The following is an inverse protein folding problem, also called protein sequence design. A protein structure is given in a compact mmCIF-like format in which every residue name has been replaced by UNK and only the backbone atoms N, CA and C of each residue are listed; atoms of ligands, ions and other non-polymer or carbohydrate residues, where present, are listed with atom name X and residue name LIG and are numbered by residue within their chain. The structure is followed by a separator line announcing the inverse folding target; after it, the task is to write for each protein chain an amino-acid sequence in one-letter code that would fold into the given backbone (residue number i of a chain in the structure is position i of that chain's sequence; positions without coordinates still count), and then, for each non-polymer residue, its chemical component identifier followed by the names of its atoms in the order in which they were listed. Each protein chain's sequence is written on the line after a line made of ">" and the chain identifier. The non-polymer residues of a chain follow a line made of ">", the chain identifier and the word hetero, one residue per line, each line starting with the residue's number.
data_IF_953158169849
#
_entry.id   IF_953158169849
#
_cell.length_a   1.000
_cell.length_b   1.000
_cell.length_c   1.000
_cell.angle_alpha   90.00
_cell.angle_beta   90.00
_cell.angle_gamma   90.00
#
_symmetry.space_group_name_H-M   'P 1'
#
loop_
_entity.id
_entity.type
_entity.pdbx_description
1 polymer ?
#
# COMPACT_ATOMS: atom_id res chain seq x y z
N UNK A 1 -32.92 15.32 -21.83
CA UNK A 1 -32.17 15.80 -21.32
C UNK A 1 -32.67 15.92 -19.78
N UNK A 2 -32.04 14.89 -18.94
CA UNK A 2 -32.10 14.65 -18.04
C UNK A 2 -31.28 15.50 -16.76
N UNK A 3 -30.99 16.46 -16.18
CA UNK A 3 -30.28 16.87 -14.75
C UNK A 3 -30.91 16.32 -13.36
N UNK A 4 -29.17 15.55 -13.13
CA UNK A 4 -28.82 15.20 -12.01
C UNK A 4 -28.87 16.01 -10.66
N UNK A 5 -28.97 16.91 -9.98
CA UNK A 5 -28.98 17.51 -8.97
C UNK A 5 -27.99 16.91 -7.67
N UNK A 6 -26.76 17.10 -7.76
CA UNK A 6 -25.79 17.09 -6.62
C UNK A 6 -26.14 17.72 -5.43
N UNK A 7 -26.62 17.29 -4.26
CA UNK A 7 -26.98 18.26 -3.24
C UNK A 7 -25.23 18.11 -2.33
N UNK A 8 -24.59 18.65 -2.40
CA UNK A 8 -23.02 18.45 -1.47
C UNK A 8 -23.59 18.57 0.03
N UNK A 9 -23.78 17.70 0.70
CA UNK A 9 -23.69 17.31 1.92
C UNK A 9 -22.11 17.66 2.38
N UNK A 10 -22.00 18.83 3.41
CA UNK A 10 -20.58 19.15 3.68
C UNK A 10 -20.67 18.30 4.90
N UNK A 11 -19.63 16.95 4.93
CA UNK A 11 -19.21 16.25 6.10
C UNK A 11 -17.95 16.95 6.61
N UNK A 12 -18.01 17.47 7.87
CA UNK A 12 -17.32 17.72 8.70
C UNK A 12 -16.06 16.64 8.91
N UNK A 13 -14.59 16.78 8.81
CA UNK A 13 -13.63 16.32 8.90
C UNK A 13 -13.53 15.35 9.98
N UNK A 14 -13.83 14.31 10.11
CA UNK A 14 -13.75 13.00 11.60
C UNK A 14 -12.29 13.23 11.35
N UNK A 15 -11.58 13.39 12.62
CA UNK A 15 -10.27 13.62 13.37
C UNK A 15 -9.52 11.79 12.70
N UNK A 16 -10.74 10.89 12.64
CA UNK A 16 -9.81 9.45 12.08
C UNK A 16 -9.54 9.32 10.39
N UNK A 17 -8.59 9.03 9.93
CA UNK A 17 -8.23 9.15 8.61
C UNK A 17 -9.17 7.66 8.37
N UNK A 18 -9.63 8.22 7.16
CA UNK A 18 -10.71 7.34 6.40
C UNK A 18 -9.08 6.13 5.47
N UNK A 19 -9.86 5.05 6.27
CA UNK A 19 -8.67 4.21 5.41
C UNK A 19 -9.45 3.58 4.39
N UNK A 20 -8.80 3.44 2.93
CA UNK A 20 -9.43 2.84 2.16
C UNK A 20 -8.70 1.32 1.31
N UNK A 21 -9.58 0.23 1.62
CA UNK A 21 -9.11 -1.17 1.01
C UNK A 21 -9.50 -1.42 -0.10
N UNK A 22 -8.38 -1.88 -1.10
CA UNK A 22 -8.35 -2.68 -2.49
C UNK A 22 -8.41 -3.76 -2.25
N UNK A 23 -9.16 -4.83 -2.66
CA UNK A 23 -8.94 -6.15 -3.22
C UNK A 23 -8.62 -6.80 -4.34
N UNK A 24 -7.98 -7.34 -5.07
CA UNK A 24 -7.79 -8.18 -6.06
C UNK A 24 -8.62 -9.54 -5.93
N UNK A 25 -9.43 -9.78 -6.50
CA UNK A 25 -10.10 -11.24 -6.70
C UNK A 25 -8.92 -12.33 -7.36
N UNK A 26 -9.77 -13.35 -7.27
CA UNK A 26 -8.60 -14.42 -7.71
C UNK A 26 -8.47 -14.43 -8.80
N UNK A 27 -6.85 -14.87 -9.48
CA UNK A 27 -7.26 -14.96 -11.35
C UNK A 27 -7.45 -13.51 -11.72
N UNK A 28 -7.31 -12.46 -11.34
CA UNK A 28 -7.06 -11.33 -11.43
C UNK A 28 -5.70 -10.27 -11.24
N UNK A 29 -5.81 -9.04 -11.96
CA UNK A 29 -5.13 -8.23 -11.27
C UNK A 29 -5.31 -6.98 -11.07
N UNK A 30 -5.21 -5.92 -10.07
CA UNK A 30 -6.24 -4.87 -10.31
C UNK A 30 -4.38 -3.27 -10.69
N UNK A 31 -5.04 -2.73 -11.24
CA UNK A 31 -3.91 -2.19 -11.18
C UNK A 31 -4.39 -0.50 -10.69
N UNK A 32 -3.66 0.34 -9.99
CA UNK A 32 -4.25 1.51 -9.38
C UNK A 32 -3.32 2.70 -9.01
N UNK A 33 -3.43 3.74 -8.42
CA UNK A 33 -2.90 5.37 -8.33
C UNK A 33 -2.75 5.72 -7.28
N UNK A 34 -2.16 5.65 -6.28
CA UNK A 34 -2.58 6.14 -4.76
C UNK A 34 -2.67 7.82 -4.87
N UNK A 35 -3.00 8.46 -3.87
CA UNK A 35 -3.03 9.67 -3.46
C UNK A 35 -1.99 10.64 -3.69
N UNK A 36 -0.97 10.05 -3.66
CA UNK A 36 0.94 10.81 -3.58
C UNK A 36 1.35 10.13 -4.94
N UNK A 37 0.57 9.71 -5.92
CA UNK A 37 1.11 9.31 -7.10
C UNK A 37 1.78 8.39 -7.37
N UNK A 38 1.61 7.62 -6.12
CA UNK A 38 2.69 5.67 -6.33
C UNK A 38 1.73 5.24 -7.77
N UNK A 39 2.17 4.34 -8.02
CA UNK A 39 1.50 3.50 -9.22
C UNK A 39 1.20 2.27 -8.77
N UNK A 40 0.43 0.88 -8.66
CA UNK A 40 0.69 -0.45 -7.93
C UNK A 40 -0.29 -0.87 -8.91
N UNK A 41 0.32 -2.40 -8.69
CA UNK A 41 -0.67 -3.27 -9.64
C UNK A 41 -0.20 -5.05 -8.55
N UNK A 42 -1.69 -4.62 -8.14
CA UNK A 42 -1.70 -5.87 -7.14
C UNK A 42 -1.98 -7.10 -7.94
N UNK A 43 -1.53 -7.87 -7.08
CA UNK A 43 -1.67 -9.33 -8.18
C UNK A 43 -2.84 -10.31 -7.84
N UNK A 44 -3.30 -11.34 -8.33
CA UNK A 44 -4.63 -12.31 -7.75
C UNK A 44 -3.85 -12.36 -5.53
N UNK A 45 -5.22 -12.18 -5.43
CA UNK A 45 -5.74 -12.74 -3.86
C UNK A 45 -5.50 -11.91 -3.12
N UNK A 46 -4.87 -10.33 -3.53
CA UNK A 46 -4.33 -9.37 -2.72
C UNK A 46 -5.20 -8.63 -1.92
N UNK A 47 -4.41 -7.22 -1.25
CA UNK A 47 -5.64 -6.88 -0.80
C UNK A 47 -4.40 -5.63 -0.17
N UNK A 48 -4.45 -4.24 -0.65
CA UNK A 48 -3.79 -3.03 0.02
C UNK A 48 -4.84 -1.81 0.49
N UNK A 49 -4.44 -1.52 1.89
CA UNK A 49 -5.16 -0.74 2.52
C UNK A 49 -4.11 0.44 2.58
N UNK A 50 -4.73 1.79 2.72
CA UNK A 50 -3.84 2.86 2.79
C UNK A 50 -4.95 3.78 3.20
N UNK A 51 -4.36 5.35 3.47
CA UNK A 51 -4.85 6.50 4.19
C UNK A 51 -5.17 7.28 2.96
N UNK A 52 -6.65 7.60 3.16
CA UNK A 52 -6.83 8.73 1.47
C UNK A 52 -6.08 9.91 0.94
N UNK A 53 -4.97 10.71 2.02
CA UNK A 53 -4.56 11.51 1.89
C UNK A 53 -3.16 11.95 2.19
N UNK A 54 -2.67 10.48 2.64
CA UNK A 54 -1.29 10.43 3.38
C UNK A 54 -0.91 11.02 4.01
N UNK A 55 -1.81 12.12 5.29
CA UNK A 55 -2.07 13.33 6.29
C UNK A 55 -0.25 13.59 7.11
N UNK A 56 0.20 12.38 7.50
CA UNK A 56 1.03 12.15 8.60
C UNK A 56 2.50 12.47 7.70
N UNK A 57 3.30 12.30 8.44
CA UNK A 57 5.01 12.21 8.50
C UNK A 57 5.66 11.31 6.96
N UNK A 58 4.59 10.09 6.82
CA UNK A 58 4.87 8.92 6.25
C UNK A 58 4.06 8.84 4.99
N UNK A 59 3.81 8.09 4.20
CA UNK A 59 2.91 7.49 3.41
C UNK A 59 2.69 6.06 3.98
N UNK A 60 1.93 5.29 4.43
CA UNK A 60 2.39 4.25 4.85
C UNK A 60 0.60 3.29 4.45
N UNK A 61 1.22 1.98 3.89
CA UNK A 61 0.11 0.77 3.41
C UNK A 61 0.43 0.14 4.36
N UNK A 62 -0.57 -0.84 4.10
CA UNK A 62 -0.90 -2.76 4.79
C UNK A 62 -1.08 -3.37 3.24
N UNK A 63 0.02 -4.32 3.07
CA UNK A 63 -0.04 -5.22 1.88
C UNK A 63 -0.49 -6.48 2.66
N UNK A 64 -1.09 -7.81 2.59
CA UNK A 64 -1.53 -8.56 2.31
C UNK A 64 -1.48 -9.51 0.48
N UNK A 65 -0.60 -10.29 0.19
CA UNK A 65 -0.12 -11.05 -1.30
C UNK A 65 0.42 -10.62 -1.63
N UNK A 66 0.76 -10.01 -3.09
CA UNK A 66 1.57 -9.54 -3.69
C UNK A 66 1.21 -8.12 -4.31
N UNK A 67 2.31 -7.07 -4.32
CA UNK A 67 2.14 -5.98 -5.47
C UNK A 67 3.29 -5.86 -6.20
N UNK A 68 3.32 -5.12 -7.18
CA UNK A 68 4.52 -4.44 -7.31
C UNK A 68 3.83 -2.99 -7.40
N UNK A 69 5.09 -2.14 -7.38
CA UNK A 69 5.18 -0.44 -6.92
C UNK A 69 6.15 0.16 -7.66
N UNK A 70 5.43 0.90 -8.12
CA UNK A 70 6.46 2.72 -8.67
C UNK A 70 6.16 3.44 -7.84
N UNK A 71 7.06 3.49 -6.93
CA UNK A 71 6.68 4.90 -5.66
C UNK A 71 7.37 5.84 -5.84
N UNK A 72 6.20 6.61 -6.20
CA UNK A 72 6.64 8.34 -6.73
C UNK A 72 7.66 8.74 -5.22
N UNK A 73 8.68 9.65 -6.16
CA UNK A 73 10.12 10.18 -5.36
C UNK A 73 9.52 11.45 -4.66
N UNK A 74 9.66 10.78 -3.22
CA UNK A 74 9.66 11.91 -1.92
C UNK A 74 10.46 11.77 -0.96
N UNK A 75 11.89 12.14 -0.69
CA UNK A 75 12.57 11.83 0.57
C UNK A 75 12.63 13.05 1.73
N UNK A 76 11.69 13.55 1.94
CA UNK A 76 11.12 14.36 2.91
C UNK A 76 9.58 13.74 3.26
N UNK A 77 9.19 12.67 2.45
CA UNK A 77 7.76 11.63 3.28
C UNK A 77 8.14 10.28 2.78
N UNK A 78 9.07 9.50 3.69
CA UNK A 78 9.00 8.11 3.45
C UNK A 78 7.47 7.35 2.97
N UNK A 79 7.56 6.27 2.09
CA UNK A 79 6.81 5.12 2.07
C UNK A 79 7.23 4.11 2.24
N UNK A 80 6.41 3.71 3.32
CA UNK A 80 6.04 2.39 4.05
C UNK A 80 5.02 1.41 3.80
N UNK A 81 5.70 0.15 3.18
CA UNK A 81 4.77 -0.89 3.41
C UNK A 81 4.65 -1.98 4.50
N UNK A 82 3.68 -2.03 5.15
CA UNK A 82 3.60 -2.91 6.60
C UNK A 82 2.81 -4.37 5.96
N UNK A 83 3.74 -4.99 6.13
CA UNK A 83 3.17 -6.98 5.99
C UNK A 83 3.29 -7.00 7.56
N UNK A 84 3.07 -9.33 7.67
CA UNK A 84 2.99 -9.23 9.03
C UNK A 84 4.52 -9.44 9.55
N UNK A 85 5.23 -9.64 8.20
CA UNK A 85 6.72 -10.35 8.51
C UNK A 85 7.75 -9.56 8.14
N UNK A 86 7.31 -8.41 7.52
CA UNK A 86 8.23 -6.90 7.26
C UNK A 86 7.84 -5.99 7.11
N UNK A 87 8.19 -4.71 7.40
CA UNK A 87 8.36 -3.55 6.91
C UNK A 87 9.17 -2.79 6.10
N UNK A 88 8.82 -2.19 4.76
CA UNK A 88 9.38 -1.82 4.01
C UNK A 88 9.65 -0.49 3.54
N UNK A 89 10.69 0.29 3.57
CA UNK A 89 11.11 1.87 3.56
C UNK A 89 11.06 1.98 2.40
N UNK A 90 11.17 3.12 1.93
CA UNK A 90 11.62 3.55 0.44
C UNK A 90 11.19 5.09 0.33
N UNK A 91 11.68 5.79 -0.55
CA UNK A 91 11.91 7.17 -1.10
C UNK A 91 11.27 7.35 -2.33
N UNK A 92 11.07 6.32 -3.56
CA UNK A 92 11.07 6.32 -4.67
C UNK A 92 11.77 5.48 -5.20
N UNK A 93 11.12 4.40 -5.41
CA UNK A 93 11.97 2.84 -5.96
C UNK A 93 11.12 1.91 -6.72
N UNK A 94 11.38 1.15 -7.34
CA UNK A 94 10.64 0.79 -8.21
C UNK A 94 10.67 -0.81 -7.74
N UNK A 95 10.11 -1.81 -7.63
CA UNK A 95 10.09 -3.43 -6.59
C UNK A 95 8.82 -3.73 -7.01
N UNK A 96 9.34 -4.89 -6.25
CA UNK A 96 7.65 -6.30 -5.90
C UNK A 96 8.09 -6.64 -4.48
N UNK A 97 6.95 -6.79 -3.80
CA UNK A 97 6.65 -7.23 -2.54
C UNK A 97 5.71 -8.17 -2.57
N UNK A 98 6.06 -9.28 -2.01
CA UNK A 98 5.36 -10.71 -1.86
C UNK A 98 5.17 -11.31 -0.66
N UNK A 99 3.97 -11.55 -0.14
CA UNK A 99 3.60 -12.43 1.05
C UNK A 99 2.57 -12.58 1.30
N UNK A 100 2.22 -13.89 0.82
CA UNK A 100 1.29 -14.84 1.28
C UNK A 100 1.40 -15.25 2.48
N UNK A 101 0.33 -15.26 3.66
CA UNK A 101 0.61 -15.99 4.74
C UNK A 101 0.65 -17.52 4.58
N UNK A 102 -0.07 -18.02 3.43
CA UNK A 102 0.21 -19.45 3.40
C UNK A 102 2.01 -19.77 2.64
N UNK A 103 1.91 -19.27 2.00
CA UNK A 103 3.29 -19.58 1.68
C UNK A 103 4.55 -19.31 2.48
N UNK A 104 4.20 -18.38 3.93
CA UNK A 104 4.99 -18.29 4.81
C UNK A 104 6.15 -17.69 4.27
N UNK A 105 6.83 -17.50 2.91
CA UNK A 105 7.64 -16.87 2.62
C UNK A 105 8.01 -15.17 2.09
N UNK A 106 8.56 -14.65 3.09
CA UNK A 106 8.77 -13.01 2.30
C UNK A 106 9.86 -12.85 1.55
N UNK A 107 9.36 -11.82 0.49
CA UNK A 107 10.13 -11.89 -1.22
C UNK A 107 10.37 -10.68 -1.03
N UNK A 108 11.05 -10.09 -1.62
CA UNK A 108 10.97 -9.06 -2.23
C UNK A 108 12.36 -8.75 -3.25
N UNK A 109 11.71 -7.99 -4.48
CA UNK A 109 13.08 -7.70 -5.91
C UNK A 109 12.90 -6.44 -6.07
N UNK A 110 14.13 -5.91 -6.22
CA UNK A 110 14.09 -4.43 -6.68
C UNK A 110 14.74 -4.60 -8.20
N UNK A 111 14.29 -3.38 -8.81
CA UNK A 111 13.94 -2.90 -9.92
C UNK A 111 15.07 -1.74 -10.33
N UNK A 112 14.35 -0.71 -9.34
CA UNK A 112 15.44 0.32 -9.23
C UNK A 112 15.22 1.58 -7.89
N UNK A 113 15.98 2.10 -7.29
CA UNK A 113 16.47 2.72 -6.42
C UNK A 113 16.69 1.74 -4.77
N UNK A 114 16.35 1.99 -3.97
CA UNK A 114 17.06 1.15 -3.05
C UNK A 114 15.91 1.12 -1.98
N UNK A 115 15.71 0.04 -1.48
CA UNK A 115 15.02 -0.67 -0.19
C UNK A 115 15.23 -0.47 0.75
N UNK A 116 15.08 -0.29 2.23
CA UNK A 116 15.45 -0.31 3.53
C UNK A 116 14.40 -1.77 4.34
N UNK A 117 14.57 -2.98 4.04
CA UNK A 117 13.91 -4.08 4.78
C UNK A 117 14.14 -4.30 6.44
N UNK A 118 13.06 -3.88 6.89
CA UNK A 118 12.95 -4.26 8.66
C UNK A 118 12.47 -6.04 9.03
N UNK A 119 12.81 -6.45 9.04
CA UNK A 119 11.81 -7.71 9.72
C UNK A 119 11.08 -7.97 10.81
N UNK A 120 9.94 -8.32 11.23
CA UNK A 120 9.16 -8.51 11.68
C UNK A 120 9.73 -9.52 12.86
N UNK A 121 10.74 -9.44 14.11
CA UNK A 121 10.79 -10.15 14.65
C UNK A 121 10.19 -11.27 15.64
N UNK A 122 8.84 -11.66 15.00
CA UNK A 122 8.39 -12.50 16.17
C UNK A 122 9.04 -13.94 16.17
N UNK A 123 9.95 -13.90 16.87
CA UNK A 123 10.71 -15.20 17.31
C UNK A 123 9.71 -15.36 19.05
N UNK A 124 9.36 -16.75 18.73
CA UNK A 124 8.84 -16.97 19.76
C UNK A 124 8.86 -16.59 21.43
N UNK A 125 7.44 -15.68 21.68
CA UNK A 125 7.22 -15.78 23.28
C UNK A 125 6.26 -17.16 23.08
N UNK A 126 6.26 -18.07 23.47
CA UNK A 126 6.23 -19.69 24.33
C UNK A 126 7.20 -20.35 24.53
#
# INVERSE_FOLDING_TARGET
>A
MMYFLFMKKSVKPSDNPAFNTLITPKASKTITTLPDGTSVVLNADSKIIFNNDFSGATREVTLSGEAYFDVAHNPQKPFIIHTDKADIRVLGTVFNVKYYAEDGIFETSLIKGKVEVSLNDKSHKK
#
